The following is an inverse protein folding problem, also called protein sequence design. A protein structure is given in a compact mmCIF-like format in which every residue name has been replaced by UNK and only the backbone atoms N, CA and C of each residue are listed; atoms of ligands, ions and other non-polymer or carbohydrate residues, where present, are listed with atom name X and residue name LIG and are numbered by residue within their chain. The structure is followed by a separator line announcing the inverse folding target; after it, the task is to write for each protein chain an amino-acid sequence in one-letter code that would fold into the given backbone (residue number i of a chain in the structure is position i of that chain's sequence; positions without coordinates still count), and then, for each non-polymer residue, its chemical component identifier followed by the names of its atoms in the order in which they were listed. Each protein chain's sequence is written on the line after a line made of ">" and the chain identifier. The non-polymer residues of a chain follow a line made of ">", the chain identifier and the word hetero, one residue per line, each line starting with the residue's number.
data_IF_755683779442
#
_entry.id   IF_755683779442
#
_cell.length_a   1.000
_cell.length_b   1.000
_cell.length_c   1.000
_cell.angle_alpha   90.00
_cell.angle_beta   90.00
_cell.angle_gamma   90.00
#
_symmetry.space_group_name_H-M   'P 1'
#
loop_
_entity.id
_entity.type
_entity.pdbx_description
1 polymer ?
#
# COMPACT_ATOMS: atom_id res chain seq x y z
N UNK A 1 5.75 2.48 -75.21
CA UNK A 1 5.15 1.56 -73.77
C UNK A 1 6.07 0.19 -73.03
N UNK A 2 6.74 -0.99 -74.05
CA UNK A 2 7.15 -1.91 -73.43
C UNK A 2 8.39 -1.72 -72.55
N UNK A 3 8.92 -0.86 -72.84
CA UNK A 3 10.27 -0.17 -72.23
C UNK A 3 10.18 0.06 -70.68
N UNK A 4 9.48 0.79 -70.45
CA UNK A 4 8.99 1.13 -69.24
C UNK A 4 8.54 -0.11 -68.14
N UNK A 5 8.01 -1.23 -68.91
CA UNK A 5 7.28 -1.96 -68.17
C UNK A 5 8.96 -3.11 -67.30
N UNK A 6 10.17 -3.09 -67.99
CA UNK A 6 11.10 -3.89 -67.74
C UNK A 6 11.83 -3.09 -66.63
N UNK A 7 11.86 -2.11 -66.08
CA UNK A 7 12.45 -0.95 -65.04
C UNK A 7 11.93 -1.00 -63.95
N UNK A 8 10.00 -1.59 -64.02
CA UNK A 8 9.38 -1.62 -63.00
C UNK A 8 9.69 -2.71 -62.32
N UNK A 9 9.78 -3.94 -63.16
CA UNK A 9 9.87 -5.59 -62.11
C UNK A 9 11.56 -5.51 -61.16
N UNK A 10 12.50 -4.51 -61.98
CA UNK A 10 13.57 -4.19 -61.10
C UNK A 10 13.33 -3.59 -59.65
N UNK A 11 12.58 -2.18 -59.74
CA UNK A 11 12.77 -1.28 -58.38
C UNK A 11 12.02 -2.39 -57.27
N UNK A 12 10.62 -3.18 -57.62
CA UNK A 12 9.55 -4.20 -56.90
C UNK A 12 10.98 -5.01 -56.28
N UNK A 13 12.26 -5.50 -56.72
CA UNK A 13 13.58 -6.76 -56.04
C UNK A 13 14.15 -6.00 -54.82
N UNK A 14 13.96 -4.21 -55.35
CA UNK A 14 15.09 -3.83 -53.91
C UNK A 14 14.26 -3.85 -52.84
N UNK A 15 12.96 -3.80 -53.40
CA UNK A 15 12.32 -3.12 -52.58
C UNK A 15 11.85 -3.57 -50.98
N UNK A 16 12.34 -5.12 -51.19
CA UNK A 16 11.82 -5.95 -49.75
C UNK A 16 13.75 -6.41 -49.04
N UNK A 17 14.48 -5.68 -49.25
CA UNK A 17 15.62 -6.01 -48.36
C UNK A 17 16.10 -5.40 -47.48
N UNK A 18 15.02 -4.25 -46.42
CA UNK A 18 14.66 -3.65 -45.38
C UNK A 18 14.20 -4.99 -44.95
N UNK A 19 15.14 -6.49 -44.56
CA UNK A 19 14.55 -7.51 -44.03
C UNK A 19 14.31 -7.06 -42.17
N UNK A 20 13.55 -6.48 -42.11
CA UNK A 20 13.24 -6.13 -40.51
C UNK A 20 13.75 -6.97 -39.44
N UNK A 21 15.63 -6.49 -39.35
CA UNK A 21 16.37 -6.97 -38.39
C UNK A 21 15.91 -7.39 -36.77
N UNK A 22 14.49 -8.55 -36.85
CA UNK A 22 14.17 -8.99 -36.06
C UNK A 22 14.97 -8.84 -34.64
N UNK A 23 15.31 -7.71 -34.12
CA UNK A 23 15.63 -7.60 -32.49
C UNK A 23 15.18 -8.75 -31.52
N UNK A 24 15.53 -9.84 -31.65
CA UNK A 24 14.75 -11.03 -31.05
C UNK A 24 14.70 -10.80 -29.86
N UNK A 25 13.50 -10.52 -29.12
CA UNK A 25 13.17 -9.62 -27.84
C UNK A 25 12.94 -11.44 -26.95
N UNK A 26 14.08 -11.32 -26.24
CA UNK A 26 14.11 -12.51 -25.30
C UNK A 26 14.40 -12.00 -23.94
N UNK A 27 13.35 -13.16 -23.04
CA UNK A 27 13.32 -13.18 -21.19
C UNK A 27 14.66 -13.86 -21.36
N UNK A 28 15.49 -13.49 -20.09
CA UNK A 28 16.81 -14.10 -20.20
C UNK A 28 16.94 -14.11 -18.72
N UNK A 29 16.55 -13.65 -17.94
CA UNK A 29 16.35 -13.69 -16.51
C UNK A 29 14.84 -13.35 -15.72
N UNK A 30 14.45 -14.12 -14.89
CA UNK A 30 13.41 -13.83 -14.57
C UNK A 30 13.67 -14.43 -12.92
N UNK A 31 13.15 -13.20 -11.90
CA UNK A 31 12.91 -13.41 -10.39
C UNK A 31 11.96 -12.86 -9.60
N UNK A 32 10.97 -13.38 -8.67
CA UNK A 32 10.16 -13.07 -8.29
C UNK A 32 10.17 -12.84 -6.72
N UNK A 33 10.54 -11.90 -5.78
CA UNK A 33 10.24 -11.73 -4.29
C UNK A 33 9.71 -12.30 -3.56
N UNK A 34 9.94 -12.66 -2.46
CA UNK A 34 8.96 -12.85 -1.23
C UNK A 34 8.19 -12.33 -1.20
N UNK A 35 6.74 -12.96 -0.72
CA UNK A 35 5.64 -12.25 -0.49
C UNK A 35 5.91 -10.71 0.86
N UNK A 36 5.97 -10.12 0.24
CA UNK A 36 5.62 -8.94 1.42
C UNK A 36 4.50 -8.92 2.52
N UNK A 37 4.48 -9.21 3.31
CA UNK A 37 3.27 -9.06 4.30
C UNK A 37 3.09 -7.81 5.04
N UNK A 38 3.59 -6.98 5.15
CA UNK A 38 3.90 -6.11 5.65
C UNK A 38 2.88 -4.65 4.92
N UNK A 39 2.24 -4.90 3.70
CA UNK A 39 1.42 -3.81 3.07
C UNK A 39 0.25 -4.64 2.42
N UNK A 40 -0.74 -3.45 2.44
CA UNK A 40 -1.92 -3.78 2.35
C UNK A 40 -2.41 -4.48 0.62
N UNK A 41 -2.15 -5.55 0.42
CA UNK A 41 -2.65 -6.39 -0.84
C UNK A 41 -3.64 -5.88 -1.45
N UNK A 42 -4.54 -5.38 -1.08
CA UNK A 42 -6.06 -4.80 -1.65
C UNK A 42 -5.90 -3.26 -2.35
N UNK A 43 -5.04 -2.76 -1.65
CA UNK A 43 -4.64 -1.11 -2.03
C UNK A 43 -3.72 -1.24 -3.09
N UNK A 44 -2.94 -2.36 -3.18
CA UNK A 44 -1.35 -2.03 -4.36
C UNK A 44 -1.88 -1.55 -6.00
N UNK A 45 -1.55 -0.29 -6.45
CA UNK A 45 -1.53 -0.38 -7.53
C UNK A 45 -0.75 -0.81 -8.49
N UNK A 46 -0.50 -2.01 -9.32
CA UNK A 46 -0.21 -2.69 -10.55
C UNK A 46 1.12 -1.38 -10.87
N UNK A 47 2.34 -1.08 -11.15
CA UNK A 47 3.70 -0.41 -11.31
C UNK A 47 4.43 -0.93 -11.62
N UNK A 48 5.43 -0.23 -12.51
CA UNK A 48 6.80 -0.40 -12.71
C UNK A 48 7.75 0.47 -11.60
N UNK A 49 8.32 -0.41 -10.56
CA UNK A 49 9.12 0.34 -9.47
C UNK A 49 10.09 0.62 -9.96
N UNK A 50 10.89 -0.32 -10.86
CA UNK A 50 12.32 0.24 -11.35
C UNK A 50 12.29 -0.42 -12.74
N UNK A 51 13.04 0.16 -13.89
CA UNK A 51 13.29 0.59 -14.66
C UNK A 51 14.99 0.82 -15.42
N UNK A 52 15.86 0.14 -15.94
CA UNK A 52 17.42 0.43 -15.79
C UNK A 52 17.47 -0.54 -17.53
N UNK A 53 17.78 0.50 -18.35
CA UNK A 53 18.42 0.01 -19.30
C UNK A 53 20.09 0.03 -19.74
N UNK A 54 20.72 -1.25 -20.00
CA UNK A 54 22.09 -1.25 -20.31
C UNK A 54 22.23 -2.23 -21.27
N UNK A 55 22.75 -1.61 -22.44
CA UNK A 55 23.36 -1.93 -23.36
C UNK A 55 22.15 -2.34 -24.65
N UNK A 56 22.01 -4.18 -24.65
CA UNK A 56 20.80 -4.27 -25.42
C UNK A 56 19.63 -5.06 -24.20
N UNK A 57 19.98 -4.62 -22.78
CA UNK A 57 19.00 -5.24 -21.63
C UNK A 57 18.59 -4.48 -20.74
N UNK A 58 17.44 -4.51 -21.10
CA UNK A 58 16.28 -3.86 -20.26
C UNK A 58 15.98 -4.74 -19.02
N UNK A 59 16.29 -4.30 -18.10
CA UNK A 59 16.04 -4.54 -16.29
C UNK A 59 14.90 -3.62 -15.96
N UNK A 60 13.84 -4.49 -15.64
CA UNK A 60 12.45 -4.17 -15.22
C UNK A 60 11.85 -4.74 -14.22
N UNK A 61 11.77 -4.03 -13.15
CA UNK A 61 11.01 -4.53 -11.81
C UNK A 61 9.64 -3.73 -11.55
N UNK A 62 8.57 -5.25 -11.54
CA UNK A 62 6.79 -4.86 -11.62
C UNK A 62 6.45 -4.97 -10.51
N UNK A 63 5.88 -4.11 -9.30
CA UNK A 63 5.14 -4.61 -8.54
C UNK A 63 3.81 -4.39 -7.94
N UNK A 64 3.22 -5.61 -7.76
CA UNK A 64 1.43 -5.98 -7.78
C UNK A 64 1.47 -6.64 -6.89
N UNK A 65 -0.17 -6.87 -6.70
CA UNK A 65 -0.88 -8.05 -5.77
C UNK A 65 -0.96 -9.27 -6.51
N UNK A 66 -1.11 -10.16 -5.98
CA UNK A 66 -1.39 -11.29 -6.29
C UNK A 66 -1.62 -12.66 -5.43
N UNK A 67 -2.31 -13.40 -5.71
CA UNK A 67 -2.18 -14.97 -4.83
C UNK A 67 -0.81 -14.89 -4.37
N UNK A 68 -1.24 -15.44 -3.31
CA UNK A 68 -1.17 -16.64 -1.93
C UNK A 68 0.17 -17.58 -3.05
N UNK A 69 1.33 -18.42 -2.51
CA UNK A 69 1.91 -19.34 -2.82
C UNK A 69 1.81 -19.94 -4.04
N UNK A 70 1.40 -18.88 -5.13
CA UNK A 70 1.56 -19.98 -6.23
C UNK A 70 2.98 -19.41 -6.99
N UNK A 71 3.48 -20.44 -7.99
CA UNK A 71 4.14 -20.24 -9.13
C UNK A 71 4.19 -19.51 -10.44
N UNK A 72 4.46 -18.46 -10.68
CA UNK A 72 4.77 -17.56 -11.62
C UNK A 72 5.25 -17.96 -12.81
N UNK A 73 5.20 -18.10 -14.13
CA UNK A 73 5.77 -18.45 -15.26
C UNK A 73 5.35 -16.91 -16.18
N UNK A 74 6.55 -16.04 -15.98
CA UNK A 74 6.41 -14.58 -17.00
C UNK A 74 6.39 -15.06 -18.99
N UNK A 75 5.74 -14.26 -19.04
CA UNK A 75 5.27 -14.29 -20.40
C UNK A 75 5.58 -13.01 -20.95
N UNK A 76 6.41 -12.87 -21.94
CA UNK A 76 6.36 -11.37 -22.33
C UNK A 76 6.20 -11.88 -24.04
N UNK A 77 6.35 -9.93 -24.61
CA UNK A 77 5.73 -10.04 -26.09
C UNK A 77 5.80 -8.35 -26.26
N UNK A 78 6.72 -7.86 -27.38
CA UNK A 78 7.44 -7.44 -27.50
C UNK A 78 6.34 -6.95 -29.09
N UNK A 79 5.98 -6.14 -28.92
CA UNK A 79 5.41 -4.84 -30.60
C UNK A 79 5.79 -3.94 -30.76
N UNK A 80 6.60 -3.25 -31.65
CA UNK A 80 7.27 -1.93 -31.98
C UNK A 80 7.87 -1.23 -30.62
N UNK A 81 7.06 -0.67 -29.98
CA UNK A 81 6.98 -0.08 -28.89
C UNK A 81 6.75 -0.24 -27.58
N UNK A 82 5.72 -1.55 -27.51
CA UNK A 82 5.00 -1.86 -26.57
C UNK A 82 5.58 -3.18 -25.74
N UNK A 83 5.87 -3.36 -24.38
CA UNK A 83 6.38 -4.41 -23.35
C UNK A 83 5.07 -5.21 -23.15
N UNK A 84 4.67 -5.90 -23.40
CA UNK A 84 3.15 -6.91 -23.00
C UNK A 84 3.72 -8.09 -22.03
N UNK A 85 3.58 -7.73 -20.71
CA UNK A 85 3.67 -8.94 -19.98
C UNK A 85 2.48 -9.52 -19.46
N UNK A 86 2.83 -10.86 -18.79
CA UNK A 86 1.45 -11.28 -17.95
C UNK A 86 2.33 -12.49 -17.60
N UNK A 87 1.57 -13.20 -16.25
CA UNK A 87 2.17 -14.33 -16.16
C UNK A 87 0.99 -15.51 -16.21
N UNK A 88 1.98 -17.10 -16.28
CA UNK A 88 0.83 -18.29 -15.77
C UNK A 88 1.03 -18.94 -14.62
N UNK A 89 0.04 -19.69 -14.11
CA UNK A 89 0.20 -20.45 -12.91
C UNK A 89 0.79 -21.33 -13.25
N UNK A 90 2.49 -21.75 -12.80
CA UNK A 90 2.86 -23.23 -13.16
C UNK A 90 2.10 -24.32 -12.39
N UNK A 91 1.19 -24.34 -11.30
CA UNK A 91 0.52 -25.39 -10.85
C UNK A 91 -0.76 -25.01 -10.41
N UNK A 92 -1.67 -25.07 -11.40
CA UNK A 92 -3.46 -24.55 -11.53
C UNK A 92 -4.11 -25.48 -10.39
N UNK A 93 -3.67 -26.55 -9.94
CA UNK A 93 -4.58 -27.27 -8.90
C UNK A 93 -4.10 -26.80 -7.38
N UNK A 94 -2.95 -25.91 -7.23
CA UNK A 94 -2.70 -25.13 -6.05
C UNK A 94 -3.74 -24.12 -5.14
N UNK A 95 -4.90 -24.63 -4.43
CA UNK A 95 -5.50 -24.03 -3.94
C UNK A 95 -4.99 -22.96 -2.68
N UNK A 96 -5.06 -21.77 -2.94
CA UNK A 96 -4.78 -20.79 -1.90
C UNK A 96 -5.33 -19.48 -2.19
N UNK A 97 -6.37 -18.96 -0.60
CA UNK A 97 -7.16 -18.20 -0.59
C UNK A 97 -6.48 -16.63 -0.17
N UNK A 98 -5.37 -16.80 -0.27
CA UNK A 98 -4.40 -15.63 0.28
C UNK A 98 -3.95 -14.82 -1.03
N UNK A 99 -4.16 -12.86 -0.73
CA UNK A 99 -3.28 -12.38 -1.79
C UNK A 99 -2.14 -11.24 -1.23
N UNK A 100 -1.27 -11.59 -1.78
CA UNK A 100 0.58 -11.01 -0.96
C UNK A 100 0.08 -9.61 -2.21
N UNK A 101 1.60 -8.97 -1.88
CA UNK A 101 2.53 -8.01 -2.72
C UNK A 101 3.62 -8.75 -3.08
N UNK A 102 4.25 -8.89 -4.60
CA UNK A 102 5.31 -9.08 -4.80
C UNK A 102 5.84 -7.96 -5.70
N UNK A 103 7.07 -7.88 -6.14
CA UNK A 103 8.07 -7.50 -6.77
C UNK A 103 8.18 -8.56 -8.10
N UNK A 104 8.40 -8.67 -9.36
CA UNK A 104 9.11 -9.37 -10.19
C UNK A 104 9.72 -8.82 -11.08
N UNK A 105 11.23 -9.19 -11.29
CA UNK A 105 11.76 -8.62 -11.58
C UNK A 105 12.28 -9.59 -13.17
N UNK A 106 12.81 -8.59 -14.48
CA UNK A 106 12.72 -9.68 -15.70
C UNK A 106 13.92 -8.34 -16.30
N UNK A 107 14.72 -9.58 -16.84
CA UNK A 107 15.77 -9.08 -17.47
C UNK A 107 15.27 -9.44 -19.07
N UNK A 108 14.88 -8.41 -20.01
CA UNK A 108 15.13 -8.89 -21.49
C UNK A 108 16.10 -8.31 -22.18
N UNK A 109 16.53 -8.85 -22.99
CA UNK A 109 17.40 -8.72 -24.11
C UNK A 109 16.40 -7.87 -25.62
N UNK A 110 17.34 -7.48 -26.45
CA UNK A 110 16.70 -7.48 -27.69
C UNK A 110 15.61 -6.01 -27.71
N UNK A 111 15.37 -5.03 -26.41
CA UNK A 111 14.27 -3.87 -26.49
C UNK A 111 15.51 -2.51 -26.26
N UNK A 112 15.43 -1.78 -27.68
CA UNK A 112 16.34 -0.69 -27.74
C UNK A 112 15.12 0.47 -28.17
N UNK A 113 14.42 0.50 -27.80
CA UNK A 113 12.92 1.82 -27.16
C UNK A 113 13.09 3.17 -26.20
N UNK A 114 13.51 4.10 -27.28
CA UNK A 114 13.40 5.05 -26.24
C UNK A 114 12.36 5.86 -25.64
N UNK A 115 10.57 4.61 -25.87
CA UNK A 115 9.47 5.63 -25.49
C UNK A 115 9.24 3.61 -25.46
N UNK A 116 9.08 3.21 -24.40
CA UNK A 116 9.18 1.92 -23.93
C UNK A 116 7.30 2.21 -22.93
N UNK A 117 6.52 1.41 -23.50
CA UNK A 117 5.18 1.29 -22.85
C UNK A 117 5.54 0.17 -22.53
N UNK A 118 4.31 -0.26 -21.13
CA UNK A 118 4.88 -1.47 -20.76
C UNK A 118 3.79 -1.46 -20.18
N UNK A 119 2.75 -2.77 -20.69
CA UNK A 119 1.57 -3.54 -20.33
C UNK A 119 1.44 -4.44 -19.53
N UNK A 120 0.73 -4.80 -18.10
CA UNK A 120 0.58 -5.79 -17.61
C UNK A 120 -0.96 -6.44 -17.66
N UNK A 121 -1.15 -7.63 -18.03
CA UNK A 121 -2.36 -8.09 -18.29
C UNK A 121 -3.25 -6.99 -19.31
N UNK A 122 -2.59 -6.12 -20.77
CA UNK A 122 -2.95 -5.61 -21.21
C UNK A 122 -3.37 -4.52 -20.57
N UNK A 123 -2.73 -4.62 -19.85
CA UNK A 123 -3.05 -2.34 -18.77
C UNK A 123 -1.69 -1.95 -18.96
N UNK A 124 -1.70 -0.71 -19.42
CA UNK A 124 -0.55 0.21 -19.04
C UNK A 124 -0.62 0.62 -17.46
N UNK A 125 0.93 0.11 -17.46
CA UNK A 125 1.52 0.36 -15.68
C UNK A 125 2.94 1.28 -15.96
N UNK A 126 2.52 2.43 -15.18
CA UNK A 126 3.86 3.29 -15.05
C UNK A 126 5.13 3.09 -14.29
N UNK A 127 5.84 3.88 -14.57
CA UNK A 127 6.91 4.21 -13.68
C UNK A 127 6.29 4.76 -12.28
N UNK A 128 6.33 4.50 -11.16
CA UNK A 128 5.83 5.35 -9.78
C UNK A 128 6.42 4.65 -8.37
N UNK A 129 6.94 5.64 -8.24
CA UNK A 129 7.05 5.48 -6.41
C UNK A 129 6.24 5.49 -5.49
N UNK A 130 4.84 5.72 -6.19
CA UNK A 130 3.78 5.71 -5.33
C UNK A 130 3.11 4.18 -5.41
N UNK A 131 3.06 3.56 -3.86
CA UNK A 131 2.54 1.65 -4.28
C UNK A 131 1.30 1.92 -4.23
N UNK A 132 0.79 2.62 -3.49
CA UNK A 132 -0.77 2.06 -3.53
C UNK A 132 -1.82 2.99 -4.20
N UNK A 133 -3.04 2.83 -4.85
CA UNK A 133 -4.04 3.31 -5.15
C UNK A 133 -4.49 4.50 -4.16
N UNK A 134 -4.40 5.75 -5.03
CA UNK A 134 -4.38 6.93 -4.21
C UNK A 134 -6.27 7.45 -4.14
N UNK A 135 -6.56 8.35 -3.72
CA UNK A 135 -8.09 9.27 -3.87
C UNK A 135 -7.83 10.09 -3.01
N UNK A 136 -8.59 11.18 -3.65
CA UNK A 136 -8.84 12.11 -2.36
C UNK A 136 -9.30 11.79 -1.07
N UNK A 137 -8.58 12.60 0.09
CA UNK A 137 -9.06 12.33 1.01
C UNK A 137 -10.10 12.94 1.94
N UNK A 138 -10.70 12.10 2.23
CA UNK A 138 -12.29 12.22 2.93
C UNK A 138 -12.41 12.89 4.34
N UNK A 139 -13.00 13.56 4.69
CA UNK A 139 -13.61 13.80 6.32
C UNK A 139 -15.18 14.44 6.79
N UNK A 140 -15.39 14.67 7.74
CA UNK A 140 -16.37 15.49 8.50
C UNK A 140 -15.78 16.14 9.45
N UNK A 141 -16.35 17.63 8.94
CA UNK A 141 -16.08 18.49 10.06
C UNK A 141 -17.50 18.44 11.09
N UNK A 142 -17.44 18.49 12.48
CA UNK A 142 -18.20 18.60 13.28
C UNK A 142 -17.91 19.49 14.99
N UNK A 143 -18.64 20.41 14.99
CA UNK A 143 -18.32 21.45 15.69
C UNK A 143 -16.54 21.99 15.64
N UNK A 144 -16.31 22.15 14.35
CA UNK A 144 -14.72 22.64 14.20
C UNK A 144 -13.77 21.67 14.36
N UNK A 145 -13.84 20.11 14.48
CA UNK A 145 -13.46 19.23 14.51
C UNK A 145 -13.37 18.50 13.82
N UNK A 146 -12.14 17.91 13.82
CA UNK A 146 -12.28 16.82 11.61
C UNK A 146 -12.52 14.80 12.22
N UNK A 147 -13.48 14.19 12.16
CA UNK A 147 -14.03 13.56 12.17
C UNK A 147 -13.89 12.36 10.65
N UNK A 148 -14.03 11.07 11.78
CA UNK A 148 -13.97 9.83 10.30
C UNK A 148 -12.64 10.60 9.12
N UNK A 149 -12.01 11.09 9.41
CA UNK A 149 -10.69 11.22 8.58
C UNK A 149 -10.29 10.01 7.28
N UNK A 150 -10.54 9.63 6.21
CA UNK A 150 -9.99 8.46 5.36
C UNK A 150 -8.50 9.78 4.93
N UNK A 151 -7.43 8.89 4.66
CA UNK A 151 -6.53 9.58 4.17
C UNK A 151 -6.08 9.23 2.61
N UNK A 152 -4.88 9.76 2.13
CA UNK A 152 -4.82 9.91 0.60
C UNK A 152 -4.86 7.82 -0.02
N UNK A 153 -4.93 7.22 0.81
CA UNK A 153 -4.90 5.77 0.33
C UNK A 153 -5.66 5.08 0.89
N UNK A 154 -6.83 5.48 1.35
CA UNK A 154 -7.86 5.80 1.95
C UNK A 154 -8.25 4.56 2.92
N UNK A 155 -7.17 4.95 4.18
CA UNK A 155 -7.12 4.32 5.59
C UNK A 155 -7.80 5.27 6.60
N UNK A 156 -8.18 4.89 7.63
CA UNK A 156 -8.86 5.69 8.48
C UNK A 156 -7.49 6.34 9.42
N UNK A 157 -7.83 7.47 9.60
CA UNK A 157 -7.18 7.94 10.23
C UNK A 157 -7.72 9.37 11.59
N UNK A 158 -7.13 9.12 12.83
CA UNK A 158 -7.62 10.01 13.83
C UNK A 158 -9.10 9.44 14.52
N UNK A 159 -10.06 10.37 15.28
CA UNK A 159 -11.05 9.70 15.56
C UNK A 159 -12.14 9.42 14.70
N UNK A 160 -13.04 8.54 14.50
CA UNK A 160 -14.24 7.41 13.96
C UNK A 160 -15.20 7.73 15.00
N UNK A 161 -15.85 8.22 14.16
CA UNK A 161 -17.65 8.43 15.02
C UNK A 161 -18.89 7.03 13.97
N UNK A 162 -19.67 6.54 14.73
CA UNK A 162 -20.27 5.63 13.64
C UNK A 162 -20.46 4.64 14.59
N UNK A 163 -20.55 3.31 13.55
CA UNK A 163 -20.63 1.64 14.58
C UNK A 163 -19.62 1.49 14.77
N UNK A 164 -17.94 2.20 14.93
CA UNK A 164 -16.77 1.64 15.26
C UNK A 164 -16.40 3.24 16.08
N UNK A 165 -16.56 3.29 17.62
CA UNK A 165 -16.21 4.46 17.91
C UNK A 165 -14.45 4.18 18.46
N UNK A 166 -13.67 5.22 18.25
CA UNK A 166 -12.12 4.56 18.15
C UNK A 166 -11.43 5.67 17.18
N UNK A 167 -10.09 5.61 17.72
CA UNK A 167 -8.52 6.49 17.29
C UNK A 167 -7.92 5.13 16.66
N UNK A 168 -8.04 6.09 15.00
CA UNK A 168 -7.55 5.13 14.24
C UNK A 168 -6.27 5.63 13.96
N UNK A 169 -5.02 4.46 13.56
CA UNK A 169 -3.78 5.02 12.64
C UNK A 169 -3.62 3.59 11.54
N UNK A 170 -3.38 4.48 10.64
CA UNK A 170 -3.26 3.30 9.53
C UNK A 170 -4.05 2.26 9.56
N UNK A 171 -5.49 2.16 9.58
CA UNK A 171 -6.80 1.24 9.40
C UNK A 171 -6.76 0.77 10.95
N UNK A 172 -5.77 0.86 11.82
CA UNK A 172 -5.66 0.14 13.06
C UNK A 172 -6.11 1.29 14.21
N UNK A 173 -7.48 0.23 14.99
CA UNK A 173 -7.79 0.90 16.10
C UNK A 173 -6.39 1.20 16.77
N UNK A 174 -5.93 2.57 17.87
CA UNK A 174 -5.24 2.65 18.72
C UNK A 174 -5.69 2.86 20.06
N UNK A 175 -6.87 3.09 20.09
CA UNK A 175 -7.52 3.58 21.38
C UNK A 175 -9.69 3.43 21.26
N UNK A 176 -10.04 2.93 22.31
CA UNK A 176 -11.16 3.20 22.17
C UNK A 176 -11.72 4.62 22.90
N UNK A 177 -12.42 4.91 22.27
CA UNK A 177 -13.27 6.48 22.51
C UNK A 177 -14.35 6.88 22.72
N UNK A 178 -15.10 7.08 24.04
CA UNK A 178 -16.24 7.77 24.01
C UNK A 178 -16.43 8.76 23.91
N UNK A 179 -17.25 9.84 23.21
CA UNK A 179 -17.47 11.74 23.01
C UNK A 179 -18.69 11.75 24.07
N UNK A 180 -18.50 13.74 24.22
CA UNK A 180 -19.72 13.81 24.85
C UNK A 180 -20.74 14.54 23.73
N UNK A 181 -21.56 14.79 23.39
CA UNK A 181 -22.45 15.15 23.06
C UNK A 181 -21.81 16.75 22.01
N UNK A 182 -20.81 17.03 22.84
CA UNK A 182 -20.14 18.16 21.74
C UNK A 182 -19.39 17.70 20.78
N UNK A 183 -19.07 16.14 20.73
CA UNK A 183 -18.13 15.58 20.23
C UNK A 183 -16.88 15.38 20.19
N UNK A 184 -16.36 16.10 21.03
CA UNK A 184 -14.89 16.06 22.13
C UNK A 184 -15.18 15.00 22.86
N UNK A 185 -13.82 14.26 23.17
CA UNK A 185 -13.52 13.61 23.59
C UNK A 185 -13.63 13.44 24.75
N UNK A 186 -14.61 12.40 25.84
CA UNK A 186 -14.71 11.83 26.90
C UNK A 186 -14.01 11.51 28.01
N UNK A 187 -13.84 10.22 27.10
CA UNK A 187 -13.08 9.32 27.74
C UNK A 187 -11.56 8.59 26.49
N UNK A 188 -10.77 8.15 26.79
CA UNK A 188 -9.20 7.46 25.67
C UNK A 188 -9.25 6.36 26.05
N UNK A 189 -8.94 4.86 25.59
CA UNK A 189 -8.49 3.80 26.01
C UNK A 189 -7.86 3.30 24.94
N UNK A 190 -6.39 3.84 25.61
CA UNK A 190 -4.97 3.50 24.87
C UNK A 190 -4.66 2.11 24.89
N UNK A 191 -4.96 1.08 23.70
CA UNK A 191 -5.08 0.03 23.58
C UNK A 191 -3.31 -0.72 23.74
N UNK A 192 -2.22 -0.44 22.94
CA UNK A 192 -1.27 -0.48 23.60
C UNK A 192 -0.53 -0.47 24.87
N UNK A 193 -0.52 0.77 25.62
CA UNK A 193 -0.60 1.20 26.81
C UNK A 193 -1.57 0.53 27.86
N UNK A 194 -2.60 0.10 27.37
CA UNK A 194 -3.60 -0.13 28.88
C UNK A 194 -4.00 1.16 29.36
N UNK A 195 -3.47 2.65 28.98
CA UNK A 195 -3.89 4.10 29.49
C UNK A 195 -5.25 4.38 28.85
N UNK A 196 -5.96 4.83 30.54
CA UNK A 196 -7.65 5.42 30.66
C UNK A 196 -6.96 6.50 30.81
N UNK A 197 -8.18 7.35 29.92
CA UNK A 197 -7.81 9.01 29.90
C UNK A 197 -9.26 9.35 30.20
N UNK A 198 -9.91 10.16 31.11
CA UNK A 198 -11.18 10.94 30.95
C UNK A 198 -10.44 12.41 30.66
N UNK A 199 -11.44 13.14 30.52
CA UNK A 199 -11.22 14.27 29.81
C UNK A 199 -12.32 15.54 30.57
N UNK A 200 -12.14 16.41 31.08
CA UNK A 200 -13.70 17.50 30.41
C UNK A 200 -13.90 18.09 29.63
N UNK A 201 -15.65 18.02 29.39
CA UNK A 201 -16.19 19.22 28.26
C UNK A 201 -15.22 20.04 27.34
N UNK A 202 -14.72 20.74 28.39
CA UNK A 202 -13.35 21.85 27.83
C UNK A 202 -12.47 21.28 26.96
N UNK A 203 -11.95 20.10 26.90
CA UNK A 203 -10.97 19.26 26.58
C UNK A 203 -9.76 18.50 27.58
N UNK A 204 -9.42 19.39 28.65
CA UNK A 204 -8.63 19.24 29.71
C UNK A 204 -8.92 17.97 30.41
N UNK A 205 -7.72 17.39 30.28
CA UNK A 205 -7.07 16.19 30.78
C UNK A 205 -7.95 16.26 32.38
N UNK A 206 -8.54 15.14 33.25
CA UNK A 206 -9.48 15.08 34.45
C UNK A 206 -8.39 13.79 35.23
N UNK A 207 -8.59 12.87 34.70
CA UNK A 207 -7.69 11.57 34.94
C UNK A 207 -6.73 10.95 33.72
N UNK A 208 -6.17 10.05 34.34
CA UNK A 208 -5.38 9.46 33.50
C UNK A 208 -4.64 7.89 34.48
N UNK A 209 -5.04 6.71 34.00
CA UNK A 209 -4.71 5.73 35.11
C UNK A 209 -4.16 4.67 34.20
N UNK A 210 -3.21 3.72 34.61
CA UNK A 210 -2.82 2.51 34.01
C UNK A 210 -3.61 1.72 33.97
N UNK A 211 -4.54 0.67 33.09
CA UNK A 211 -4.83 -0.56 33.65
C UNK A 211 -4.35 -1.82 33.59
N UNK A 212 -4.48 -2.39 34.57
CA UNK A 212 -3.49 -4.10 34.72
C UNK A 212 -4.30 -5.05 33.69
N UNK A 213 -3.99 -6.30 33.63
CA UNK A 213 -4.63 -7.29 33.05
C UNK A 213 -5.86 -7.46 33.75
N UNK A 214 -5.90 -7.71 35.15
CA UNK A 214 -7.39 -7.92 36.16
C UNK A 214 -7.89 -6.60 35.38
N UNK A 215 -8.21 -5.59 35.50
CA UNK A 215 -8.68 -4.17 34.67
C UNK A 215 -8.84 -3.35 36.03
N UNK A 216 -7.76 -3.61 36.49
CA UNK A 216 -7.50 -2.81 37.96
C UNK A 216 -6.79 -1.00 37.54
N UNK A 217 -7.29 -0.09 37.94
CA UNK A 217 -6.62 1.27 37.84
C UNK A 217 -5.59 1.33 38.60
N UNK A 218 -4.14 1.65 38.22
CA UNK A 218 -2.90 1.91 38.87
C UNK A 218 -2.22 3.29 38.55
N UNK A 219 -1.80 4.12 39.33
CA UNK A 219 -0.93 4.63 38.54
C UNK A 219 -1.61 6.16 38.48
N UNK A 220 -2.54 6.27 39.08
CA UNK A 220 -3.72 7.36 38.42
C UNK A 220 -2.85 8.90 38.75
N UNK A 221 -3.06 9.52 37.93
CA UNK A 221 -3.07 11.11 37.97
C UNK A 221 -4.26 11.78 37.77
N UNK A 222 -4.57 12.96 38.20
CA UNK A 222 -5.55 13.67 38.40
C UNK A 222 -5.50 14.91 38.19
N UNK A 223 -6.58 16.25 37.43
CA UNK A 223 -6.26 17.43 37.00
C UNK A 223 -7.67 18.07 37.49
N UNK A 224 -7.72 19.66 37.93
CA UNK A 224 -8.39 20.10 37.71
C UNK A 224 -9.00 20.61 36.22
N UNK A 225 -10.20 21.35 36.15
CA UNK A 225 -10.38 21.90 34.85
C UNK A 225 -9.87 22.77 34.49
N UNK A 226 -8.96 23.24 34.97
CA UNK A 226 -7.79 24.55 34.55
C UNK A 226 -6.37 23.76 34.43
N UNK A 227 -6.36 22.73 34.12
CA UNK A 227 -5.40 21.95 34.06
C UNK A 227 -4.12 21.71 35.01
N UNK A 228 -4.52 22.28 36.57
CA UNK A 228 -3.07 21.85 37.15
C UNK A 228 -3.73 20.54 38.10
N UNK A 229 -2.53 19.78 38.22
CA UNK A 229 -2.53 18.56 38.29
C UNK A 229 -2.68 18.56 40.30
N UNK A 230 -3.62 17.54 40.26
CA UNK A 230 -3.88 17.59 41.83
C UNK A 230 -2.82 16.31 42.19
N UNK A 231 -1.77 16.81 43.64
CA UNK A 231 -1.25 15.65 43.97
C UNK A 231 -1.86 15.33 45.28
N UNK A 232 -2.12 13.81 44.58
CA UNK A 232 -2.68 12.86 45.46
C UNK A 232 -1.43 12.47 46.66
N UNK A 233 -2.21 12.98 47.60
CA UNK A 233 -1.10 11.82 48.69
C UNK A 233 -1.70 10.37 48.74
N UNK A 234 -0.65 9.45 48.42
CA UNK A 234 -1.00 8.13 48.13
C UNK A 234 -1.25 7.56 49.82
N UNK A 235 -2.50 6.73 49.84
CA UNK A 235 -2.63 6.51 50.91
C UNK A 235 -1.35 5.28 51.57
N UNK A 236 -0.70 5.68 52.32
CA UNK A 236 0.49 5.42 52.74
C UNK A 236 0.49 3.26 52.98
N UNK A 237 -0.73 2.69 52.96
CA UNK A 237 -1.00 1.85 53.15
C UNK A 237 -0.78 0.84 51.83
N UNK A 238 0.71 0.98 52.37
CA UNK A 238 1.16 -0.59 51.18
C UNK A 238 0.86 -1.69 52.52
N UNK A 239 -0.86 -2.25 52.36
CA UNK A 239 -0.61 -3.41 52.67
C UNK A 239 0.02 -4.53 52.10
N UNK A 240 1.26 -5.05 53.19
CA UNK A 240 2.14 -6.25 52.66
C UNK A 240 0.70 -7.28 52.54
N UNK A 241 0.54 -7.82 51.71
CA UNK A 241 -0.14 -9.40 51.96
C UNK A 241 1.21 -10.58 51.89
N UNK A 242 1.34 -10.31 53.28
CA UNK A 242 2.72 -11.98 54.00
C UNK A 242 1.68 -12.74 53.52
N UNK A 243 2.64 -13.29 52.48
CA UNK A 243 2.50 -14.97 52.33
C UNK A 243 2.79 -16.20 52.56
#
# INVERSE_FOLDING_TARGET
>A
MKIFFKYFIIILSFGNVFGQKNNNVELIAYNQSVCDETSDPYRIKPRIISIKQSKDTLDIDIGFATTCCLEYIPQIKFSTDTLYISYKIKDEDLACSCICCYSFNHKIKGINSSKLIVKLYDKIIELSNEKYKTYDPTFTIIKSDTLNLTDKYGRKQGVWYGKNYGKYKDDRIIALIHLFENMKIKDEFVLKTRLLREFYENGTLKSECYQTENLELINCRKWKKNGQEIKLELPLTAVKRDL
#
